data_IF_299235601470
#
_entry.id   IF_299235601470
#
_cell.length_a   1.000
_cell.length_b   1.000
_cell.length_c   1.000
_cell.angle_alpha   90.00
_cell.angle_beta   90.00
_cell.angle_gamma   90.00
#
_symmetry.space_group_name_H-M   'P 1'
#
loop_
_entity.id
_entity.type
_entity.pdbx_description
1 polymer ?
#
# COMPACT_ATOMS: atom_id res chain seq x y z
N UNK A 1 -2.79 1.07 -15.06
CA UNK A 1 -3.13 -0.56 -14.45
C UNK A 1 -4.11 -1.38 -13.56
N UNK A 2 -5.56 -1.61 -13.99
CA UNK A 2 -6.29 -1.35 -12.46
C UNK A 2 -6.06 -3.08 -12.09
N UNK A 3 -6.90 -3.82 -11.23
CA UNK A 3 -6.73 -4.91 -10.66
C UNK A 3 -7.39 -5.69 -11.70
N UNK A 4 -7.66 -5.65 -13.03
CA UNK A 4 -8.13 -6.60 -13.81
C UNK A 4 -7.13 -6.86 -14.55
N UNK A 5 -6.54 -5.94 -14.83
CA UNK A 5 -5.20 -6.14 -15.97
C UNK A 5 -4.31 -6.39 -14.83
N UNK A 6 -3.91 -6.10 -13.96
CA UNK A 6 -2.90 -6.67 -13.03
C UNK A 6 -2.96 -8.12 -13.04
N UNK A 7 -4.30 -8.66 -12.53
CA UNK A 7 -4.49 -9.90 -12.39
C UNK A 7 -3.69 -10.85 -14.34
N UNK A 8 -4.19 -10.28 -14.79
CA UNK A 8 -3.97 -10.85 -16.28
C UNK A 8 -2.46 -11.15 -17.15
N UNK A 9 -2.01 -9.89 -15.86
CA UNK A 9 -0.66 -9.97 -16.24
C UNK A 9 0.25 -10.60 -15.67
N UNK A 10 -0.67 -11.36 -14.00
CA UNK A 10 0.41 -11.91 -13.32
C UNK A 10 0.29 -13.26 -13.94
N UNK A 11 -1.46 -13.68 -14.56
CA UNK A 11 -1.57 -15.09 -14.89
C UNK A 11 -0.90 -15.50 -15.88
N UNK A 12 -0.15 -14.62 -16.59
CA UNK A 12 0.32 -14.41 -17.94
C UNK A 12 1.98 -14.93 -17.23
N UNK A 13 2.26 -14.14 -16.86
CA UNK A 13 3.50 -14.07 -16.09
C UNK A 13 3.75 -15.88 -15.53
N UNK A 14 3.11 -16.08 -14.74
CA UNK A 14 3.21 -17.25 -13.97
C UNK A 14 2.43 -18.92 -14.71
N UNK A 15 1.80 -18.48 -15.54
CA UNK A 15 1.37 -19.68 -16.39
C UNK A 15 -0.24 -19.87 -15.74
N UNK A 16 -0.37 -19.32 -15.11
CA UNK A 16 -2.04 -19.58 -13.84
C UNK A 16 -2.86 -19.09 -15.07
N UNK A 17 -4.03 -19.64 -14.16
CA UNK A 17 -4.87 -18.65 -14.80
C UNK A 17 -5.43 -18.05 -14.02
N UNK A 18 -6.75 -17.30 -14.94
CA UNK A 18 -6.91 -15.75 -14.28
C UNK A 18 -7.31 -15.62 -12.75
N UNK A 19 -8.32 -16.85 -12.86
CA UNK A 19 -8.88 -17.27 -11.55
C UNK A 19 -8.08 -17.42 -10.12
N UNK A 20 -6.93 -18.28 -10.61
CA UNK A 20 -5.53 -18.71 -9.63
C UNK A 20 -4.69 -17.54 -9.38
N UNK A 21 -4.79 -16.69 -10.51
CA UNK A 21 -3.76 -15.18 -10.39
C UNK A 21 -4.38 -14.40 -9.37
N UNK A 22 -5.96 -14.34 -9.50
CA UNK A 22 -6.83 -13.75 -8.80
C UNK A 22 -7.34 -13.52 -7.56
N UNK A 23 -7.12 -14.98 -6.90
CA UNK A 23 -6.82 -15.68 -5.30
C UNK A 23 -5.51 -15.17 -4.94
N UNK A 24 -4.37 -15.22 -5.75
CA UNK A 24 -3.16 -14.68 -5.00
C UNK A 24 -3.39 -13.69 -4.56
N UNK A 25 -3.77 -12.62 -5.76
CA UNK A 25 -3.98 -11.44 -5.12
C UNK A 25 -4.14 -10.57 -4.57
N UNK A 26 -5.52 -11.38 -4.21
CA UNK A 26 -6.85 -11.00 -3.26
C UNK A 26 -6.25 -11.26 -1.57
N UNK A 27 -5.65 -12.54 -1.33
CA UNK A 27 -4.53 -13.20 -0.74
C UNK A 27 -3.31 -12.32 -0.07
N UNK A 28 -2.40 -11.78 -1.01
CA UNK A 28 -1.49 -10.96 -1.01
C UNK A 28 -2.42 -9.58 -0.48
N UNK A 29 -3.52 -9.04 -0.57
CA UNK A 29 -3.77 -7.88 -0.46
C UNK A 29 -4.47 -7.84 1.30
N UNK A 30 -5.43 -9.01 1.79
CA UNK A 30 -5.04 -9.61 2.88
C UNK A 30 -4.54 -9.61 3.60
N UNK A 31 -3.41 -10.29 2.91
CA UNK A 31 -2.47 -10.69 4.12
C UNK A 31 -1.38 -9.29 4.55
N UNK A 32 -1.29 -8.72 3.89
CA UNK A 32 -0.53 -7.16 4.01
C UNK A 32 -1.56 -6.39 5.07
N UNK A 33 -2.85 -6.31 4.37
CA UNK A 33 -3.65 -5.61 5.36
C UNK A 33 -3.77 -5.61 6.83
N UNK A 34 -3.77 -7.18 7.06
CA UNK A 34 -3.90 -7.70 8.35
C UNK A 34 -2.79 -7.30 9.27
N UNK A 35 -1.39 -7.91 8.23
CA UNK A 35 0.05 -7.35 9.18
C UNK A 35 -0.67 -5.74 8.96
N UNK A 36 -1.02 -4.75 8.35
CA UNK A 36 -0.67 -3.55 8.89
C UNK A 36 -1.84 -3.03 9.71
N UNK A 37 -2.75 -3.52 10.00
CA UNK A 37 -3.76 -3.70 11.34
C UNK A 37 -3.01 -3.88 12.36
N UNK A 38 -2.11 -4.69 12.95
CA UNK A 38 -1.47 -4.92 13.82
C UNK A 38 -0.21 -4.02 14.03
N UNK A 39 -0.18 -3.71 13.22
CA UNK A 39 1.34 -2.41 13.18
C UNK A 39 2.29 -2.92 12.88
N UNK A 40 2.22 -3.98 11.80
CA UNK A 40 3.41 -5.07 11.56
C UNK A 40 4.03 -4.04 9.90
N UNK A 41 5.10 -4.70 9.82
CA UNK A 41 5.79 -4.19 8.46
C UNK A 41 5.87 -5.13 7.72
N UNK A 42 5.80 -4.85 6.37
CA UNK A 42 5.86 -6.08 5.52
C UNK A 42 6.78 -5.49 4.52
N UNK A 43 7.77 -6.36 4.48
CA UNK A 43 9.23 -5.73 3.54
C UNK A 43 9.14 -6.81 2.41
N UNK A 44 9.51 -6.76 1.36
CA UNK A 44 9.37 -7.44 0.24
C UNK A 44 11.00 -6.57 -0.63
N UNK A 45 11.95 -8.15 -0.21
CA UNK A 45 13.89 -7.37 -0.68
C UNK A 45 13.43 -6.92 -2.34
N UNK A 46 14.30 -5.88 -2.57
CA UNK A 46 14.65 -5.67 -3.99
C UNK A 46 13.25 -4.99 -4.54
N UNK A 47 12.07 -4.81 -3.56
CA UNK A 47 10.66 -4.11 -4.26
C UNK A 47 10.75 -2.75 -3.70
N UNK A 48 10.04 -3.38 -2.31
CA UNK A 48 9.70 -1.94 -1.17
C UNK A 48 9.35 -2.70 -0.34
N UNK A 49 8.76 -1.81 1.22
CA UNK A 49 7.78 -1.93 1.88
C UNK A 49 6.91 -1.37 2.30
N UNK A 50 5.98 -2.00 2.96
CA UNK A 50 4.80 -1.30 3.76
C UNK A 50 4.85 -1.07 4.86
N UNK A 51 4.56 0.14 5.86
CA UNK A 51 5.13 0.47 6.65
C UNK A 51 3.52 1.11 7.16
N UNK A 52 3.21 1.48 8.22
CA UNK A 52 2.61 2.41 9.16
C UNK A 52 2.95 3.78 9.72
N UNK A 53 2.38 4.24 9.74
CA UNK A 53 3.19 5.63 9.77
C UNK A 53 2.22 6.30 10.81
N UNK A 54 1.95 6.82 11.87
CA UNK A 54 1.42 7.13 13.16
C UNK A 54 1.43 8.27 12.61
N UNK A 55 0.19 8.95 13.02
CA UNK A 55 0.20 10.51 12.69
C UNK A 55 -0.31 11.21 14.16
N UNK A 56 0.00 12.13 14.81
CA UNK A 56 0.20 12.50 15.98
C UNK A 56 -1.40 13.22 16.13
N UNK A 57 -2.39 13.50 17.31
CA UNK A 57 -3.12 14.32 16.75
C UNK A 57 -2.75 15.91 16.78
N UNK A 58 -3.47 16.44 16.25
CA UNK A 58 -2.98 17.81 16.30
C UNK A 58 -4.51 18.70 15.88
N UNK A 59 -4.51 19.69 16.18
CA UNK A 59 -5.47 21.46 15.71
C UNK A 59 -5.24 21.44 14.49
N UNK A 60 -6.81 21.40 13.78
CA UNK A 60 -6.60 22.24 12.49
C UNK A 60 -7.73 23.31 12.63
N UNK A 61 -7.84 24.15 11.22
CA UNK A 61 -8.25 25.10 10.82
C UNK A 61 -9.32 24.78 9.71
N UNK A 62 -10.76 24.84 10.11
CA UNK A 62 -12.06 24.79 9.20
C UNK A 62 -11.90 26.32 8.39
N UNK A 63 -11.07 26.15 6.99
CA UNK A 63 -11.48 27.26 5.92
C UNK A 63 -12.30 27.88 5.66
N UNK A 64 -13.21 26.92 5.70
CA UNK A 64 -14.52 27.94 6.05
C UNK A 64 -15.51 28.90 6.73
N UNK A 65 -15.10 27.93 8.14
CA UNK A 65 -15.76 28.03 9.35
C UNK A 65 -14.97 28.98 9.97
N UNK A 66 -13.31 28.87 10.08
CA UNK A 66 -12.37 29.16 10.90
C UNK A 66 -12.10 28.62 12.20
N UNK A 67 -13.27 27.63 12.34
CA UNK A 67 -13.04 27.11 13.69
C UNK A 67 -11.95 26.00 13.78
N UNK A 68 -11.70 25.92 14.96
CA UNK A 68 -10.40 24.82 15.15
C UNK A 68 -11.03 23.68 15.22
N UNK A 69 -10.37 22.40 14.57
CA UNK A 69 -10.78 21.46 14.87
C UNK A 69 -10.03 20.54 15.24
N UNK A 70 -10.29 19.71 16.58
CA UNK A 70 -8.83 18.50 16.96
C UNK A 70 -8.92 17.22 15.70
N UNK A 71 -7.93 16.99 14.72
CA UNK A 71 -7.90 16.05 14.24
C UNK A 71 -7.38 14.88 15.51
N UNK A 72 -7.58 13.78 15.20
CA UNK A 72 -7.55 12.99 16.50
C UNK A 72 -6.13 12.19 15.78
N UNK A 73 -5.43 11.30 16.33
CA UNK A 73 -4.01 10.35 16.17
C UNK A 73 -4.55 9.38 15.62
N UNK A 74 -4.30 8.86 13.92
CA UNK A 74 -4.23 7.96 13.36
C UNK A 74 -3.26 7.45 12.76
N UNK A 75 -3.62 6.16 12.18
CA UNK A 75 -2.37 5.54 11.43
C UNK A 75 -3.12 5.80 10.07
N UNK A 76 -1.85 5.54 9.36
CA UNK A 76 -1.65 5.82 8.03
C UNK A 76 -0.85 4.46 7.00
N UNK A 77 -1.31 3.54 6.16
CA UNK A 77 -0.17 2.61 5.50
C UNK A 77 0.68 3.59 4.51
N UNK A 78 1.48 3.76 4.44
CA UNK A 78 2.50 4.22 3.50
C UNK A 78 3.62 2.85 2.59
N UNK A 79 3.16 2.73 1.41
CA UNK A 79 4.40 2.11 0.49
C UNK A 79 5.97 2.97 0.42
N UNK A 80 6.87 2.35 1.22
CA UNK A 80 7.96 2.84 0.53
C UNK A 80 9.06 1.97 -0.46
N UNK A 81 9.17 2.63 -1.36
CA UNK A 81 10.03 1.91 -2.67
C UNK A 81 11.24 1.80 -2.40
N UNK A 82 11.73 0.54 -2.67
CA UNK A 82 12.88 0.02 -2.34
C UNK A 82 13.63 0.75 -3.60
N UNK A 83 15.50 0.85 -3.39
CA UNK A 83 16.88 1.25 -3.92
C UNK A 83 16.27 0.74 -5.33
N UNK A 84 15.98 -0.51 -5.66
CA UNK A 84 16.38 -1.76 -6.87
C UNK A 84 14.94 -0.79 -7.55
N UNK A 85 13.64 -0.40 -7.37
CA UNK A 85 12.50 -0.06 -7.81
C UNK A 85 12.19 1.37 -8.12
N UNK A 86 13.39 1.96 -6.78
CA UNK A 86 13.39 3.23 -7.78
C UNK A 86 14.19 3.66 -9.06
N UNK A 87 15.44 2.62 -8.99
CA UNK A 87 16.26 3.26 -10.18
C UNK A 87 15.82 2.06 -11.37
N UNK A 88 15.01 1.53 -11.16
CA UNK A 88 14.42 1.32 -12.63
C UNK A 88 12.94 2.05 -13.28
N UNK A 89 12.22 2.81 -12.22
CA UNK A 89 10.83 3.46 -12.12
C UNK A 89 12.27 4.81 -12.85
N UNK A 90 13.09 5.12 -12.52
CA UNK A 90 14.19 6.34 -13.14
C UNK A 90 14.78 6.24 -14.39
N UNK A 91 14.71 4.91 -14.86
CA UNK A 91 15.74 4.46 -15.95
C UNK A 91 14.58 4.94 -16.57
N UNK A 92 15.60 5.65 -17.97
CA UNK A 92 15.03 5.20 -19.17
C UNK A 92 15.40 4.49 -20.32
#
# INVERSE_FOLDING_TARGET
MNKAELIAAIAAKTGDTKKAAEASVNAFVEVVTDALKEGDKVQLVGFGSFEVRKRAARKGRNPQTKAEIKIPASKAPVFKAGKALKELVNKK
#
